data_IF_466987838827
#
_entry.id   IF_466987838827
#
_cell.length_a   1.000
_cell.length_b   1.000
_cell.length_c   1.000
_cell.angle_alpha   90.00
_cell.angle_beta   90.00
_cell.angle_gamma   90.00
#
_symmetry.space_group_name_H-M   'P 1'
#
loop_
_entity.id
_entity.type
_entity.pdbx_description
1 polymer ?
#
# COMPACT_ATOMS: atom_id res chain seq x y z
N UNK A 1 -46.84 -11.60 9.66
CA UNK A 1 -45.94 -10.90 10.06
C UNK A 1 -44.61 -10.37 9.96
N UNK A 2 -44.23 -10.61 8.19
CA UNK A 2 -42.99 -10.35 7.38
C UNK A 2 -43.01 -9.16 6.10
N UNK A 3 -45.02 -9.08 5.72
CA UNK A 3 -45.02 -8.26 4.39
C UNK A 3 -44.24 -6.66 4.55
N UNK A 4 -44.42 -6.24 5.77
CA UNK A 4 -44.26 -4.93 6.23
C UNK A 4 -42.41 -4.36 6.26
N UNK A 5 -41.94 -5.43 6.70
CA UNK A 5 -40.22 -5.14 7.14
C UNK A 5 -39.08 -4.01 6.38
N UNK A 6 -40.09 -4.06 4.87
CA UNK A 6 -39.32 -3.35 3.90
C UNK A 6 -39.97 -1.93 3.67
N UNK A 7 -41.18 -1.76 4.36
CA UNK A 7 -42.22 -0.15 4.52
C UNK A 7 -40.89 0.45 5.45
N UNK A 8 -41.12 0.14 6.68
CA UNK A 8 -40.12 1.07 7.51
C UNK A 8 -39.35 1.82 7.15
N UNK A 9 -39.41 2.83 7.33
CA UNK A 9 -38.11 3.37 7.02
C UNK A 9 -36.87 3.19 7.78
N UNK A 10 -35.75 2.98 7.31
CA UNK A 10 -34.14 2.63 8.01
C UNK A 10 -34.09 4.13 8.65
N UNK A 11 -34.24 3.72 9.77
CA UNK A 11 -33.19 5.24 10.74
C UNK A 11 -32.19 5.27 10.41
N UNK A 12 -31.91 5.64 9.42
CA UNK A 12 -30.84 6.35 8.62
C UNK A 12 -30.84 7.38 8.82
N UNK A 13 -31.74 8.09 10.02
CA UNK A 13 -31.65 9.48 10.45
C UNK A 13 -30.04 10.28 10.37
N UNK A 14 -29.26 10.42 9.98
CA UNK A 14 -28.56 11.02 9.44
C UNK A 14 -27.68 10.95 10.27
N UNK A 15 -26.83 9.90 10.88
CA UNK A 15 -25.51 9.64 11.72
C UNK A 15 -24.65 11.22 11.32
N UNK A 16 -24.71 12.05 12.02
CA UNK A 16 -23.43 13.05 11.76
C UNK A 16 -22.08 12.63 11.34
N UNK A 17 -21.90 12.45 10.30
CA UNK A 17 -20.63 12.35 9.59
C UNK A 17 -19.57 13.70 9.62
N UNK A 18 -18.58 13.23 10.69
CA UNK A 18 -17.61 14.42 10.24
C UNK A 18 -16.95 14.51 9.18
N UNK A 19 -16.17 15.59 8.68
CA UNK A 19 -16.06 16.37 7.35
C UNK A 19 -14.42 14.78 7.20
N UNK A 20 -15.02 14.22 5.43
CA UNK A 20 -14.08 13.20 4.90
C UNK A 20 -12.48 13.47 4.94
N UNK A 21 -11.80 13.62 5.59
CA UNK A 21 -10.36 13.39 6.02
C UNK A 21 -9.58 12.42 4.29
N UNK A 22 -10.86 11.89 3.33
CA UNK A 22 -10.22 11.62 2.31
C UNK A 22 -9.34 12.97 1.48
N UNK A 23 -10.89 13.94 1.04
CA UNK A 23 -10.64 14.88 0.44
C UNK A 23 -9.27 16.32 0.40
N UNK A 24 -8.97 15.73 1.91
CA UNK A 24 -7.82 17.06 2.55
C UNK A 24 -6.47 15.48 2.15
N UNK A 25 -6.62 14.70 2.30
CA UNK A 25 -5.36 13.74 1.76
C UNK A 25 -5.12 14.03 0.42
N UNK A 26 -6.00 14.13 -0.60
CA UNK A 26 -6.08 13.97 -2.07
C UNK A 26 -5.61 15.74 -2.46
N UNK A 27 -6.15 16.95 -1.75
CA UNK A 27 -6.00 17.78 -1.98
C UNK A 27 -4.50 19.05 -1.01
N UNK A 28 -4.89 19.15 0.09
CA UNK A 28 -3.78 19.87 0.82
C UNK A 28 -2.49 18.87 1.35
N UNK A 29 -2.76 17.20 1.51
CA UNK A 29 -1.44 16.17 1.65
C UNK A 29 -0.74 16.50 0.32
N UNK A 30 -1.41 15.66 -0.52
CA UNK A 30 -1.10 15.46 -1.89
C UNK A 30 0.34 16.66 -1.80
N UNK A 31 -0.51 17.68 -2.20
CA UNK A 31 0.57 19.10 -2.86
C UNK A 31 1.67 19.57 -1.63
N UNK A 32 0.83 19.66 -0.44
CA UNK A 32 2.01 20.66 0.25
C UNK A 32 2.72 19.47 1.42
N UNK A 33 2.55 18.39 1.60
CA UNK A 33 2.92 17.21 2.45
C UNK A 33 3.04 15.74 2.06
N UNK A 34 4.17 15.77 1.15
CA UNK A 34 4.22 14.29 0.20
C UNK A 34 4.24 13.50 1.56
N UNK A 35 5.23 13.42 2.12
CA UNK A 35 5.12 12.71 3.58
C UNK A 35 4.12 12.00 4.48
N UNK A 36 2.86 12.81 4.89
CA UNK A 36 1.92 12.74 5.45
C UNK A 36 1.30 11.80 3.87
N UNK A 37 0.48 12.02 3.12
CA UNK A 37 0.50 11.63 1.60
C UNK A 37 0.94 9.89 1.74
N UNK A 38 2.17 10.18 1.89
CA UNK A 38 2.53 8.70 1.71
C UNK A 38 2.30 7.76 3.00
N UNK A 39 2.41 8.23 4.06
CA UNK A 39 1.82 7.25 5.27
C UNK A 39 0.55 7.03 5.10
N UNK A 40 -0.37 7.72 4.77
CA UNK A 40 -2.19 7.31 4.77
C UNK A 40 -2.20 6.33 3.83
N UNK A 41 -1.37 6.65 2.17
CA UNK A 41 -1.44 6.16 1.13
C UNK A 41 -0.74 5.08 0.46
N UNK A 42 0.27 5.20 1.52
CA UNK A 42 1.79 4.32 1.11
C UNK A 42 1.90 4.42 -0.14
N UNK A 43 1.84 5.24 -1.18
CA UNK A 43 2.11 5.44 -2.21
C UNK A 43 3.09 7.26 -2.46
N UNK A 44 3.62 7.75 -2.97
CA UNK A 44 4.16 8.93 -3.54
C UNK A 44 2.75 9.68 -4.21
N UNK A 45 2.55 10.90 -3.94
CA UNK A 45 1.77 11.67 -4.91
C UNK A 45 1.69 11.30 -6.81
N UNK A 46 3.28 11.15 -6.99
CA UNK A 46 3.40 11.04 -8.58
C UNK A 46 3.22 9.84 -9.23
N UNK A 47 3.32 8.32 -7.81
CA UNK A 47 2.91 7.10 -8.44
C UNK A 47 1.42 7.04 -8.32
N UNK A 48 1.03 7.38 -7.32
CA UNK A 48 -0.76 7.57 -7.38
C UNK A 48 -1.01 7.88 -8.75
N UNK A 49 -0.98 9.42 -8.97
CA UNK A 49 -1.37 9.59 -10.35
C UNK A 49 -1.03 8.73 -11.74
N UNK A 50 -0.14 8.65 -11.55
CA UNK A 50 -0.07 7.61 -12.83
C UNK A 50 -0.41 6.10 -12.44
N UNK A 51 -0.86 5.60 -11.60
CA UNK A 51 -1.72 4.49 -10.71
C UNK A 51 -3.06 5.12 -11.25
N UNK A 52 -4.25 6.04 -10.90
CA UNK A 52 -4.84 6.24 -10.98
C UNK A 52 -5.49 6.51 -12.94
N UNK A 53 -4.45 7.44 -13.60
CA UNK A 53 -4.57 6.93 -14.53
C UNK A 53 -4.65 6.39 -15.76
N UNK A 54 -3.81 5.15 -15.31
CA UNK A 54 -3.58 3.42 -15.88
C UNK A 54 -4.86 3.12 -15.30
N UNK A 55 -5.42 2.98 -14.34
CA UNK A 55 -6.44 2.37 -13.60
C UNK A 55 -8.46 3.12 -14.29
N UNK A 56 -7.72 4.00 -14.93
CA UNK A 56 -9.48 4.83 -15.36
C UNK A 56 -9.64 4.33 -16.75
N UNK A 57 -8.91 3.93 -17.49
CA UNK A 57 -8.79 3.33 -19.05
C UNK A 57 -9.95 1.77 -18.49
N UNK A 58 -10.07 1.03 -17.42
CA UNK A 58 -10.49 0.09 -16.72
C UNK A 58 -11.81 -0.35 -17.00
N UNK A 59 -12.57 -1.18 -17.57
CA UNK A 59 -14.29 -1.16 -18.16
C UNK A 59 -14.92 -1.15 -16.71
N UNK A 60 -14.24 -1.25 -15.36
CA UNK A 60 -14.69 -1.48 -14.25
C UNK A 60 -15.33 -0.18 -13.75
N UNK A 61 -14.17 1.16 -14.31
CA UNK A 61 -14.69 2.15 -13.57
C UNK A 61 -15.61 2.90 -15.03
N UNK A 62 -16.35 2.82 -15.57
CA UNK A 62 -17.16 2.86 -16.47
C UNK A 62 -18.74 2.78 -15.81
N UNK A 63 -19.66 3.10 -16.13
CA UNK A 63 -21.03 3.31 -15.40
C UNK A 63 -21.90 3.17 -16.49
N UNK A 64 -22.61 2.19 -17.24
CA UNK A 64 -23.67 2.72 -18.69
C UNK A 64 -25.34 3.32 -17.42
N UNK A 65 -25.00 3.71 -16.26
CA UNK A 65 -26.32 4.49 -15.83
C UNK A 65 -25.93 5.95 -15.84
N UNK A 66 -27.54 6.96 -15.76
CA UNK A 66 -27.50 8.18 -15.62
C UNK A 66 -26.82 8.84 -14.49
N UNK A 67 -26.01 8.13 -13.48
CA UNK A 67 -25.40 8.64 -12.47
C UNK A 67 -23.75 8.66 -12.41
N UNK A 68 -23.15 9.28 -12.58
CA UNK A 68 -22.04 9.72 -12.68
C UNK A 68 -21.17 9.35 -11.47
N UNK A 69 -20.44 8.12 -12.02
CA UNK A 69 -19.63 7.07 -10.97
C UNK A 69 -18.60 8.55 -10.07
N UNK A 70 -18.30 7.86 -8.77
CA UNK A 70 -17.57 8.97 -7.90
C UNK A 70 -15.81 8.94 -9.04
N UNK A 71 -15.29 9.73 -8.92
CA UNK A 71 -13.77 9.92 -9.35
C UNK A 71 -12.90 8.71 -9.30
N UNK A 72 -11.90 7.78 -10.52
CA UNK A 72 -11.19 6.68 -9.87
C UNK A 72 -10.19 6.68 -9.01
N UNK A 73 -9.67 8.74 -9.08
CA UNK A 73 -8.72 8.64 -7.74
C UNK A 73 -9.32 8.86 -6.47
N UNK A 74 -10.54 8.94 -6.23
CA UNK A 74 -11.11 8.80 -4.97
C UNK A 74 -11.47 7.09 -4.63
N UNK A 75 -11.69 6.54 -5.75
CA UNK A 75 -11.77 5.16 -4.92
C UNK A 75 -10.36 4.29 -5.20
N UNK A 76 -9.46 4.82 -5.91
CA UNK A 76 -8.50 4.34 -5.51
C UNK A 76 -7.71 4.39 -4.11
N UNK A 77 -7.74 6.04 -4.07
CA UNK A 77 -7.49 6.64 -2.64
C UNK A 77 -7.99 5.57 -0.97
N UNK A 78 -9.21 5.36 -1.55
CA UNK A 78 -10.19 4.44 -0.32
C UNK A 78 -9.08 3.02 -0.33
N UNK A 79 -8.92 2.54 -1.71
CA UNK A 79 -8.40 1.03 -1.42
C UNK A 79 -7.41 1.07 -0.89
N UNK A 80 -6.31 2.26 -1.56
CA UNK A 80 -5.04 1.95 -0.81
C UNK A 80 -4.62 2.49 0.72
N UNK A 81 -5.69 3.44 0.68
CA UNK A 81 -5.57 3.86 2.87
C UNK A 81 -5.90 2.37 3.45
N UNK A 82 -7.14 1.48 2.76
CA UNK A 82 -7.34 0.13 3.28
C UNK A 82 -6.38 -0.44 3.13
N UNK A 83 -5.72 -1.12 1.85
CA UNK A 83 -4.34 -1.78 2.28
C UNK A 83 -3.16 -1.27 2.89
N UNK A 84 -3.03 0.26 3.48
CA UNK A 84 -1.81 0.35 3.90
C UNK A 84 -1.98 0.24 5.23
N UNK A 85 -2.90 -0.35 6.16
CA UNK A 85 -3.34 -0.32 7.66
C UNK A 85 -4.17 -1.88 7.82
N UNK A 86 -3.60 -2.05 9.24
CA UNK A 86 -3.91 -3.65 9.36
C UNK A 86 -4.58 -3.34 10.77
N UNK A 87 -5.12 -4.18 11.15
CA UNK A 87 -6.48 -4.77 12.00
C UNK A 87 -7.48 -4.06 12.26
N UNK A 88 -7.97 -2.82 13.43
CA UNK A 88 -9.08 -1.93 13.45
C UNK A 88 -9.17 -1.18 12.29
N UNK A 89 -7.89 -0.12 12.14
CA UNK A 89 -7.99 0.46 10.93
C UNK A 89 -8.30 0.03 9.56
N UNK A 90 -7.97 -1.16 8.91
CA UNK A 90 -8.45 -1.97 7.85
C UNK A 90 -9.64 -2.08 7.93
N UNK A 91 -10.15 -1.98 8.83
CA UNK A 91 -11.81 -2.51 9.28
C UNK A 91 -12.31 -1.28 8.41
N UNK A 92 -13.71 -2.34 7.62
CA UNK A 92 -14.81 -1.24 6.96
C UNK A 92 -14.92 -0.41 7.18
N UNK A 93 -15.68 -0.21 8.75
CA UNK A 93 -16.18 0.72 9.47
C UNK A 93 -15.08 1.86 9.55
N UNK A 94 -14.00 1.43 10.17
CA UNK A 94 -12.69 2.52 10.21
C UNK A 94 -13.08 3.83 8.81
N UNK A 95 -12.70 2.74 7.86
CA UNK A 95 -12.40 3.32 6.64
C UNK A 95 -13.73 4.19 6.19
N UNK A 96 -14.84 3.90 5.90
CA UNK A 96 -16.15 4.64 6.02
C UNK A 96 -15.79 5.78 7.06
N UNK A 97 -15.47 5.52 8.59
CA UNK A 97 -15.58 6.67 8.92
C UNK A 97 -14.32 7.68 8.37
N UNK A 98 -13.10 7.18 7.97
CA UNK A 98 -11.75 7.96 7.56
C UNK A 98 -12.55 9.22 6.40
N UNK A 99 -13.29 8.12 5.19
CA UNK A 99 -13.70 8.76 3.74
C UNK A 99 -14.75 9.83 3.84
N UNK A 100 -15.48 9.23 5.15
CA UNK A 100 -17.31 9.89 5.30
C UNK A 100 -17.58 9.50 4.08
N UNK A 101 -17.73 7.93 4.06
CA UNK A 101 -18.13 6.99 3.06
C UNK A 101 -19.01 6.16 3.68
N UNK A 102 -20.30 5.40 2.48
CA UNK A 102 -20.52 4.25 3.46
C UNK A 102 -19.93 2.90 3.14
N UNK A 103 -20.29 1.68 4.52
CA UNK A 103 -19.53 0.67 4.33
C UNK A 103 -19.93 -0.19 2.88
N UNK A 104 -20.72 -0.17 2.22
CA UNK A 104 -21.25 -0.80 1.33
C UNK A 104 -20.30 0.18 0.04
N UNK A 105 -19.86 1.51 0.06
CA UNK A 105 -19.20 2.17 -1.24
C UNK A 105 -17.83 2.03 -0.66
N UNK A 106 -17.19 1.62 0.71
CA UNK A 106 -15.53 1.36 0.74
C UNK A 106 -15.71 -0.18 -0.05
N UNK A 107 -16.72 -1.23 0.28
CA UNK A 107 -16.52 -2.59 -0.14
C UNK A 107 -16.37 -2.89 -1.88
N UNK A 108 -17.24 -1.29 -2.42
CA UNK A 108 -17.57 -1.51 -4.06
C UNK A 108 -16.20 -1.09 -4.07
N UNK A 109 -15.88 -0.05 -4.13
CA UNK A 109 -14.17 0.36 -4.45
C UNK A 109 -13.60 0.00 -3.87
N UNK A 110 -13.23 -0.98 -3.28
CA UNK A 110 -11.97 -2.46 -2.72
C UNK A 110 -12.17 -2.85 -3.92
N UNK A 111 -13.03 -3.85 -4.66
CA UNK A 111 -13.57 -4.40 -5.51
C UNK A 111 -13.48 -4.05 -7.04
N UNK A 112 -13.94 -2.94 -7.09
CA UNK A 112 -13.09 -2.36 -8.48
C UNK A 112 -11.65 -2.28 -8.90
N UNK A 113 -11.06 -1.92 -7.63
CA UNK A 113 -9.68 -1.21 -8.13
C UNK A 113 -9.02 -2.82 -7.69
N UNK A 114 -9.44 -3.93 -6.87
CA UNK A 114 -8.55 -5.06 -6.79
C UNK A 114 -9.24 -6.20 -8.82
N UNK A 115 -10.37 -5.90 -8.86
CA UNK A 115 -10.77 -6.23 -10.37
C UNK A 115 -9.64 -5.42 -11.40
N UNK A 116 -9.57 -4.17 -10.98
CA UNK A 116 -8.70 -3.65 -12.46
C UNK A 116 -7.51 -4.06 -12.30
N UNK A 117 -6.58 -3.71 -11.16
CA UNK A 117 -5.25 -4.37 -10.56
C UNK A 117 -4.78 -5.44 -10.83
N UNK A 118 -5.69 -6.10 -10.58
CA UNK A 118 -5.73 -8.15 -10.71
C UNK A 118 -5.90 -8.69 -12.86
N UNK A 119 -6.50 -7.74 -13.12
CA UNK A 119 -6.56 -8.11 -14.55
C UNK A 119 -5.19 -8.24 -15.51
N UNK A 120 -4.92 -9.43 -16.98
CA UNK A 120 -3.70 -9.82 -16.36
C UNK A 120 -2.76 -8.84 -17.01
N UNK A 121 -3.52 -8.11 -17.81
CA UNK A 121 -2.65 -6.78 -18.60
C UNK A 121 -2.03 -6.21 -17.98
N UNK A 122 -2.62 -5.87 -16.62
CA UNK A 122 -1.98 -4.39 -15.72
C UNK A 122 -0.83 -5.85 -14.61
N UNK A 123 -1.03 -6.65 -14.80
CA UNK A 123 -0.17 -7.77 -13.68
C UNK A 123 1.20 -7.78 -14.28
N UNK A 124 0.77 -8.66 -15.87
CA UNK A 124 2.05 -8.58 -16.59
C UNK A 124 2.82 -7.35 -16.83
N UNK A 125 2.62 -6.49 -16.69
CA UNK A 125 3.12 -5.38 -17.04
C UNK A 125 3.83 -4.93 -15.85
N UNK A 126 3.14 -4.83 -14.83
CA UNK A 126 3.49 -4.08 -13.28
C UNK A 126 4.59 -5.50 -12.45
N UNK A 127 4.12 -6.89 -12.82
CA UNK A 127 5.09 -7.16 -11.77
C UNK A 127 5.30 -8.18 -13.25
N UNK A 128 6.43 -8.16 -13.81
CA UNK A 128 7.57 -8.91 -14.16
C UNK A 128 8.51 -9.12 -13.80
N UNK A 129 9.78 -10.29 -14.56
CA UNK A 129 11.15 -10.26 -14.16
C UNK A 129 11.60 -9.52 -14.60
N UNK A 130 12.61 -8.93 -14.13
CA UNK A 130 13.52 -7.67 -14.91
C UNK A 130 13.91 -8.43 -15.43
N UNK A 131 14.46 -7.47 -16.95
CA UNK A 131 15.18 -7.65 -18.43
C UNK A 131 16.68 -7.71 -17.76
N UNK A 132 17.34 -8.74 -18.67
CA UNK A 132 18.70 -8.30 -18.55
C UNK A 132 19.58 -6.75 -18.58
N UNK A 133 18.73 -5.94 -18.99
CA UNK A 133 19.70 -4.76 -19.08
C UNK A 133 19.66 -4.17 -17.56
N UNK A 134 18.31 -4.87 -16.81
CA UNK A 134 17.57 -3.78 -15.45
C UNK A 134 18.62 -4.72 -14.66
N UNK A 135 18.51 -6.08 -14.47
CA UNK A 135 19.77 -7.11 -14.17
C UNK A 135 21.27 -6.27 -13.61
N UNK A 136 21.84 -5.72 -15.09
CA UNK A 136 22.74 -5.60 -15.21
C UNK A 136 23.45 -3.98 -14.25
N UNK A 137 22.27 -3.81 -14.81
CA UNK A 137 22.12 -1.98 -13.83
C UNK A 137 22.06 -2.31 -12.52
N UNK A 138 21.33 -2.97 -11.84
CA UNK A 138 21.76 -3.33 -10.46
C UNK A 138 22.32 -4.11 -10.03
N UNK A 139 23.39 -5.04 -11.02
CA UNK A 139 24.45 -5.72 -10.52
C UNK A 139 25.50 -4.87 -10.49
N UNK A 140 25.74 -3.39 -11.63
CA UNK A 140 26.70 -2.48 -11.44
C UNK A 140 26.78 -1.39 -10.34
N UNK A 141 25.38 -1.86 -9.89
CA UNK A 141 25.20 -0.49 -8.72
C UNK A 141 25.71 -1.22 -7.25
N UNK A 142 25.39 -2.31 -7.29
CA UNK A 142 25.97 -3.17 -6.52
C UNK A 142 27.23 -3.04 -6.36
N UNK A 143 27.64 -3.77 -7.67
CA UNK A 143 29.31 -3.28 -7.64
C UNK A 143 29.71 -2.65 -7.00
N UNK A 144 29.33 -1.08 -7.09
CA UNK A 144 29.97 0.31 -6.92
C UNK A 144 30.06 1.16 -5.99
N UNK A 145 28.52 0.47 -5.35
CA UNK A 145 28.23 0.51 -4.06
C UNK A 145 28.04 -0.16 -2.63
N UNK A 146 28.81 -1.53 -2.78
CA UNK A 146 28.91 -2.43 -1.97
C UNK A 146 30.13 -3.27 -1.89
N UNK A 147 30.03 -4.05 -1.85
CA UNK A 147 31.21 -5.24 -2.03
C UNK A 147 31.65 -6.13 -3.54
N UNK A 148 32.31 -6.16 -4.07
CA UNK A 148 32.57 -6.86 -5.57
C UNK A 148 32.13 -8.03 -5.55
N UNK A 149 32.53 -8.78 -4.31
CA UNK A 149 32.21 -10.14 -4.52
C UNK A 149 30.33 -10.58 -4.49
N UNK A 150 29.64 -9.22 -4.37
CA UNK A 150 28.32 -9.46 -3.71
C UNK A 150 27.35 -9.05 -5.40
N UNK A 151 28.36 -8.46 -6.25
CA UNK A 151 27.34 -8.11 -7.49
C UNK A 151 26.55 -8.80 -7.84
N UNK A 152 26.52 -10.46 -7.71
CA UNK A 152 25.75 -11.80 -8.34
C UNK A 152 24.50 -11.55 -7.23
N UNK A 153 24.29 -10.64 -5.85
CA UNK A 153 23.26 -10.80 -4.74
C UNK A 153 22.92 -9.31 -5.20
N UNK A 154 22.30 -9.14 -6.69
CA UNK A 154 21.31 -7.83 -6.84
C UNK A 154 20.14 -8.06 -6.87
N UNK A 155 19.42 -9.07 -5.97
CA UNK A 155 18.11 -9.51 -6.27
C UNK A 155 17.63 -9.90 -5.05
N UNK A 156 18.46 -9.28 -3.82
CA UNK A 156 18.31 -9.66 -2.19
C UNK A 156 16.86 -8.79 -1.90
N UNK A 157 15.60 -9.58 -1.97
CA UNK A 157 14.57 -8.90 -0.95
C UNK A 157 14.66 -9.66 -0.02
N UNK A 158 14.17 -9.09 1.19
CA UNK A 158 13.89 -8.88 2.61
C UNK A 158 15.27 -10.14 3.79
N UNK A 159 15.46 -9.73 4.07
CA UNK A 159 16.28 -10.28 5.59
C UNK A 159 16.11 -11.85 5.53
N UNK A 160 17.14 -12.52 5.46
CA UNK A 160 17.68 -13.80 5.82
C UNK A 160 17.34 -14.31 7.00
N UNK A 161 16.86 -14.91 7.78
CA UNK A 161 17.03 -15.75 8.76
C UNK A 161 17.96 -16.61 8.72
N UNK A 162 19.22 -16.87 9.38
CA UNK A 162 20.31 -17.68 9.62
C UNK A 162 19.87 -18.54 10.91
N UNK A 163 19.76 -19.95 10.30
CA UNK A 163 19.56 -20.76 11.87
C UNK A 163 20.35 -21.13 12.48
N UNK A 164 20.24 -21.14 14.23
CA UNK A 164 21.10 -21.33 15.15
C UNK A 164 20.79 -22.89 15.36
N UNK A 165 22.28 -23.69 15.72
CA UNK A 165 22.07 -24.45 15.78
C UNK A 165 21.37 -25.07 17.84
N UNK A 166 22.22 -24.42 18.21
CA UNK A 166 21.38 -24.13 19.64
C UNK A 166 20.87 -22.93 20.33
N UNK A 167 20.52 -22.60 21.42
CA UNK A 167 19.97 -21.66 21.94
C UNK A 167 20.75 -20.71 22.66
N UNK A 168 20.93 -19.36 22.01
CA UNK A 168 22.51 -18.59 22.73
C UNK A 168 22.33 -18.62 24.08
N UNK A 169 23.31 -18.44 24.90
CA UNK A 169 23.44 -18.21 26.47
C UNK A 169 22.88 -17.22 26.48
N UNK A 170 23.51 -16.24 26.20
CA UNK A 170 23.32 -14.55 26.63
C UNK A 170 21.73 -14.08 25.92
N UNK A 171 20.82 -13.59 26.44
CA UNK A 171 18.89 -13.54 25.93
C UNK A 171 18.91 -14.56 24.71
N UNK A 172 19.02 -15.33 25.08
CA UNK A 172 17.93 -16.69 24.06
C UNK A 172 16.74 -16.46 23.71
N UNK A 173 15.92 -16.14 24.58
CA UNK A 173 14.50 -15.62 24.34
C UNK A 173 14.58 -14.60 23.14
N UNK A 174 15.44 -13.98 22.77
CA UNK A 174 15.50 -12.54 21.79
C UNK A 174 15.55 -13.61 20.48
N UNK A 175 16.37 -14.65 20.40
CA UNK A 175 16.92 -15.12 19.36
C UNK A 175 16.22 -16.00 18.96
N UNK A 176 14.55 -16.33 19.48
CA UNK A 176 13.41 -17.33 19.29
C UNK A 176 12.59 -16.67 18.21
N UNK A 177 12.57 -17.09 16.76
CA UNK A 177 11.88 -16.37 15.57
C UNK A 177 10.26 -16.96 15.65
N UNK A 178 9.73 -16.19 15.00
CA UNK A 178 8.17 -16.58 14.61
C UNK A 178 7.83 -17.96 13.96
N UNK A 179 8.61 -18.99 13.08
CA UNK A 179 8.92 -19.85 12.81
C UNK A 179 9.48 -20.84 13.66
N UNK A 180 9.32 -20.21 15.16
CA UNK A 180 9.87 -21.37 16.29
C UNK A 180 11.15 -22.11 16.38
N UNK A 181 12.14 -21.68 15.97
CA UNK A 181 14.00 -21.59 15.90
C UNK A 181 14.44 -20.51 16.39
N UNK A 182 15.54 -21.02 16.84
CA UNK A 182 16.69 -19.86 17.27
C UNK A 182 17.16 -19.38 15.96
N UNK A 183 16.98 -18.17 15.57
CA UNK A 183 17.76 -18.30 14.57
C UNK A 183 18.43 -16.09 14.19
N UNK A 184 19.55 -15.50 13.49
CA UNK A 184 19.61 -14.56 13.55
C UNK A 184 18.81 -13.88 12.18
N UNK A 185 18.46 -12.94 12.36
CA UNK A 185 17.56 -12.01 11.14
C UNK A 185 18.94 -10.83 10.73
N UNK A 186 19.77 -11.22 9.64
CA UNK A 186 20.53 -10.39 8.54
C UNK A 186 19.73 -9.63 7.65
N UNK A 187 19.34 -8.84 8.44
CA UNK A 187 19.09 -7.53 7.52
C UNK A 187 19.73 -6.67 6.92
N UNK A 188 20.27 -6.81 5.64
CA UNK A 188 20.77 -6.63 4.45
C UNK A 188 20.45 -4.51 4.61
N UNK A 189 19.88 -3.98 4.64
CA UNK A 189 19.43 -2.38 4.36
C UNK A 189 19.94 -2.09 3.38
N UNK A 190 19.26 -2.30 2.02
CA UNK A 190 19.42 -1.40 1.33
C UNK A 190 18.32 -0.53 0.83
N UNK A 191 18.87 0.65 1.12
CA UNK A 191 18.01 2.09 0.74
C UNK A 191 18.18 1.90 -0.82
N UNK A 192 17.26 1.97 -1.91
CA UNK A 192 17.04 2.41 -3.51
C UNK A 192 17.24 3.79 -3.22
N UNK A 193 18.06 4.74 -4.16
CA UNK A 193 17.70 6.02 -3.90
C UNK A 193 16.54 6.56 -4.03
N UNK A 194 15.94 7.45 -2.52
CA UNK A 194 15.32 8.12 -2.28
C UNK A 194 15.56 9.08 -3.70
N UNK A 195 14.68 9.66 -4.31
CA UNK A 195 14.80 10.72 -5.23
C UNK A 195 14.47 11.88 -4.00
N UNK A 196 15.93 12.68 -4.23
CA UNK A 196 16.58 13.53 -3.02
C UNK A 196 15.57 14.26 -2.08
N UNK A 197 15.61 14.02 -0.83
CA UNK A 197 15.48 15.31 0.00
C UNK A 197 16.54 15.11 0.99
N UNK A 198 17.42 16.34 1.08
CA UNK A 198 18.36 17.01 1.51
C UNK A 198 17.82 16.77 3.27
N UNK A 199 18.27 15.92 4.29
CA UNK A 199 17.83 16.39 5.68
C UNK A 199 19.49 15.76 6.02
N UNK A 200 20.27 17.03 6.48
CA UNK A 200 21.55 16.75 7.86
C UNK A 200 21.09 16.28 9.30
N UNK A 201 21.62 14.97 9.35
CA UNK A 201 21.85 14.48 10.32
C UNK A 201 22.86 15.25 11.39
N UNK A 202 22.83 15.74 12.38
CA UNK A 202 24.03 16.20 13.45
C UNK A 202 23.51 15.06 14.29
N UNK A 203 24.57 14.37 14.80
CA UNK A 203 24.85 13.86 16.15
C UNK A 203 24.72 14.49 17.37
N UNK A 204 24.29 13.75 18.29
CA UNK A 204 24.07 13.57 19.60
C UNK A 204 24.40 12.40 20.24
#
# INVERSE_FOLDING_TARGET
>A
MYETRYENPRNRGTLPRGPSHLHHVLTALKVGREDHFRQALRVSPQTFDKLVARLEKDPVFFNDSNQPQLPVELQVAVALYRFGHDGNAASMQSVANWAGLGKGTVHLYTRRVMTAVLRPSFMQEAVRMPTAAEKEKAKRWVHTHSCKAWRNGWCFVDGTLVPLDERPTWYGPSYFDRKCNYSLNIQARRIPPAVHSSNSFSGR
#
